data_IF_835901399494
#
_entry.id   IF_835901399494
#
_cell.length_a   1.000
_cell.length_b   1.000
_cell.length_c   1.000
_cell.angle_alpha   90.00
_cell.angle_beta   90.00
_cell.angle_gamma   90.00
#
_symmetry.space_group_name_H-M   'P 1'
#
loop_
_entity.id
_entity.type
_entity.pdbx_description
1 polymer ?
#
# COMPACT_ATOMS: atom_id res chain seq x y z
N UNK A 1 -0.94 -21.12 13.12
CA UNK A 1 -0.55 -20.07 12.89
C UNK A 1 -0.82 -18.61 13.33
N UNK A 2 -0.84 -17.53 14.12
CA UNK A 2 -0.62 -16.41 14.04
C UNK A 2 -0.62 -15.22 13.09
N UNK A 3 -2.06 -14.95 12.67
CA UNK A 3 -1.37 -14.19 11.47
C UNK A 3 -0.92 -12.36 12.19
N UNK A 4 0.32 -12.25 11.78
CA UNK A 4 0.59 -10.98 12.69
C UNK A 4 0.05 -10.26 11.62
N UNK A 5 -0.28 -8.49 12.18
CA UNK A 5 -1.28 -7.93 11.50
C UNK A 5 0.07 -6.95 10.75
N UNK A 6 0.04 -7.26 9.98
CA UNK A 6 1.07 -7.08 8.35
C UNK A 6 0.79 -4.99 8.02
N UNK A 7 -0.12 -4.98 8.59
CA UNK A 7 -0.75 -3.31 8.12
C UNK A 7 -0.72 -2.28 8.95
N UNK A 8 -0.78 -1.13 9.00
CA UNK A 8 -0.57 0.12 10.39
C UNK A 8 -1.73 1.08 9.33
N UNK A 9 -2.42 1.16 10.69
CA UNK A 9 -3.57 2.44 10.45
C UNK A 9 -2.31 3.69 11.23
N UNK A 10 -1.97 4.81 10.58
CA UNK A 10 -0.88 5.62 11.24
C UNK A 10 -1.50 6.71 10.96
N UNK A 11 -1.60 7.61 11.81
CA UNK A 11 -1.83 9.34 12.08
C UNK A 11 0.19 9.56 12.01
N UNK A 12 0.40 9.27 12.03
CA UNK A 12 1.89 10.13 11.61
C UNK A 12 1.95 10.80 10.32
N UNK A 13 1.99 11.96 10.17
CA UNK A 13 1.90 12.66 8.95
C UNK A 13 1.85 14.58 9.88
N UNK A 14 2.01 15.42 8.36
CA UNK A 14 2.19 16.62 9.13
C UNK A 14 0.49 16.83 9.17
N UNK A 15 -0.59 16.18 8.52
CA UNK A 15 -1.72 15.92 8.60
C UNK A 15 -2.44 14.44 8.61
N UNK A 16 -3.55 14.28 9.69
CA UNK A 16 -3.90 12.92 9.72
C UNK A 16 -4.54 12.46 8.77
N UNK A 17 -4.15 11.89 7.64
CA UNK A 17 -4.23 11.32 6.44
C UNK A 17 -4.50 10.12 6.40
N UNK A 18 -5.41 9.75 6.02
CA UNK A 18 -6.18 8.31 6.56
C UNK A 18 -4.95 7.34 5.21
N UNK A 19 -4.73 6.18 6.23
CA UNK A 19 -3.54 5.74 4.54
C UNK A 19 -3.36 4.09 5.31
N UNK A 20 -3.31 2.97 4.26
CA UNK A 20 -3.37 1.69 4.75
C UNK A 20 -1.69 1.84 4.51
N UNK A 21 -0.99 0.98 5.63
CA UNK A 21 0.45 1.01 4.94
C UNK A 21 0.75 -0.77 5.25
N UNK A 22 1.08 -0.97 4.00
CA UNK A 22 1.06 -3.06 3.32
C UNK A 22 2.82 -3.09 3.65
N UNK A 23 3.22 -4.04 4.34
CA UNK A 23 4.59 -4.14 4.61
C UNK A 23 4.71 -5.60 3.67
N UNK A 24 5.98 -5.77 2.96
CA UNK A 24 6.55 -6.76 2.39
C UNK A 24 5.76 -8.42 1.90
N UNK A 25 5.45 -8.60 2.95
CA UNK A 25 4.98 -10.02 2.97
C UNK A 25 3.67 -10.04 2.40
N UNK A 26 2.52 -8.74 2.29
CA UNK A 26 1.64 -8.33 1.82
C UNK A 26 1.52 -8.47 0.16
N UNK A 27 2.57 -7.63 0.13
CA UNK A 27 2.91 -7.21 -0.76
C UNK A 27 3.55 -8.56 -1.82
N UNK A 28 4.30 -9.03 -1.55
CA UNK A 28 5.56 -10.38 -2.23
C UNK A 28 4.39 -11.12 -2.50
N UNK A 29 3.23 -11.41 -1.44
CA UNK A 29 2.37 -12.61 -1.94
C UNK A 29 1.40 -12.39 -2.68
N UNK A 30 1.17 -10.70 -3.52
CA UNK A 30 0.30 -10.38 -4.27
C UNK A 30 0.95 -9.63 -4.97
N UNK A 31 2.78 -10.47 -5.31
CA UNK A 31 3.06 -10.23 -6.71
C UNK A 31 3.52 -9.02 -7.09
N UNK A 32 3.33 -8.16 -6.17
CA UNK A 32 3.77 -6.44 -6.51
C UNK A 32 4.84 -6.22 -6.73
N UNK A 33 5.61 -5.81 -7.99
CA UNK A 33 6.64 -4.81 -8.31
C UNK A 33 6.76 -3.50 -8.08
N UNK A 34 7.89 -3.10 -7.40
CA UNK A 34 8.45 -1.60 -6.98
C UNK A 34 8.68 -1.01 -8.44
N UNK A 35 7.68 0.01 -8.22
CA UNK A 35 7.30 0.94 -9.80
C UNK A 35 5.85 0.89 -10.35
N UNK A 36 5.27 -0.77 -10.24
CA UNK A 36 4.01 -0.49 -10.81
C UNK A 36 3.12 0.70 -10.10
N UNK A 37 1.80 0.64 -10.91
CA UNK A 37 0.93 1.66 -10.18
C UNK A 37 -0.62 0.40 -10.41
N UNK A 38 -0.79 1.07 -8.98
CA UNK A 38 -1.95 -0.15 -8.60
C UNK A 38 -3.59 0.76 -8.86
N UNK A 39 -4.75 0.36 -8.83
CA UNK A 39 -5.53 0.87 -7.93
C UNK A 39 -6.33 0.80 -6.75
N UNK A 40 -6.92 1.66 -6.77
CA UNK A 40 -7.77 1.48 -4.78
C UNK A 40 -9.11 1.75 -5.20
N UNK A 41 -9.95 1.08 -5.19
CA UNK A 41 -11.26 0.98 -5.06
C UNK A 41 -11.74 0.33 -3.68
N UNK A 42 -13.30 1.29 -3.43
CA UNK A 42 -14.11 0.22 -2.38
C UNK A 42 -15.41 -0.59 -2.87
N UNK A 43 -15.40 -1.46 -2.19
CA UNK A 43 -16.17 -2.37 -2.75
C UNK A 43 -17.70 -2.49 -1.57
N UNK A 44 -18.33 -2.08 -0.82
CA UNK A 44 -19.26 -2.56 0.47
C UNK A 44 -18.22 -1.88 1.79
N UNK A 45 -17.70 -2.36 2.26
CA UNK A 45 -17.03 -2.57 3.66
C UNK A 45 -15.54 -3.22 3.28
N UNK A 46 -15.16 -2.95 2.05
CA UNK A 46 -13.67 -3.69 1.61
C UNK A 46 -13.37 -2.62 0.76
N UNK A 47 -11.50 -2.49 0.88
CA UNK A 47 -11.11 -1.90 0.21
C UNK A 47 -10.26 -2.86 -0.44
N UNK A 48 -10.10 -2.58 -2.17
CA UNK A 48 -9.68 -3.69 -3.23
C UNK A 48 -8.49 -2.74 -3.29
N UNK A 49 -7.06 -3.64 -3.31
CA UNK A 49 -5.83 -3.20 -4.03
C UNK A 49 -5.84 -3.89 -5.69
N UNK A 50 -5.64 -3.40 -6.62
CA UNK A 50 -5.51 -4.40 -7.64
C UNK A 50 -4.58 -4.09 -8.97
N UNK A 51 -4.15 -4.53 -9.57
CA UNK A 51 -3.60 -3.59 -11.21
C UNK A 51 -4.44 -2.89 -11.75
N UNK A 52 -3.55 -1.52 -11.96
CA UNK A 52 -4.75 -0.58 -12.43
C UNK A 52 -4.82 -0.79 -14.13
N UNK A 53 -5.82 -1.20 -14.30
CA UNK A 53 -6.81 -1.75 -15.16
C UNK A 53 -7.46 -0.20 -15.70
N UNK A 54 -8.13 0.66 -15.43
CA UNK A 54 -8.44 2.02 -15.78
C UNK A 54 -7.67 3.61 -15.27
N UNK A 55 -7.42 4.48 -16.59
CA UNK A 55 -6.57 5.50 -16.14
C UNK A 55 -7.42 6.34 -14.93
N UNK A 56 -8.40 6.76 -14.84
CA UNK A 56 -10.03 7.33 -13.99
C UNK A 56 -9.71 6.54 -12.53
N UNK A 57 -9.40 5.79 -12.24
CA UNK A 57 -9.44 5.08 -10.96
C UNK A 57 -8.41 5.64 -9.81
N UNK A 58 -8.39 5.80 -8.12
CA UNK A 58 -7.53 6.30 -7.50
C UNK A 58 -6.06 5.21 -7.95
N UNK A 59 -5.27 6.18 -8.87
CA UNK A 59 -4.25 5.62 -8.34
C UNK A 59 -3.23 5.48 -7.33
N UNK A 60 -2.47 4.51 -6.90
CA UNK A 60 -1.27 4.28 -6.36
C UNK A 60 -0.10 4.12 -6.75
N UNK A 61 1.39 4.04 -5.99
CA UNK A 61 2.53 3.47 -6.57
C UNK A 61 2.93 2.38 -5.20
N UNK A 62 3.59 1.64 -6.32
CA UNK A 62 4.41 0.30 -5.05
C UNK A 62 5.31 0.92 -5.11
N UNK A 63 6.19 1.34 -3.83
CA UNK A 63 7.46 1.75 -3.92
C UNK A 63 8.42 0.07 -3.29
N UNK A 64 9.47 0.63 -2.78
CA UNK A 64 10.51 -0.17 -1.94
C UNK A 64 10.93 0.35 -0.91
N UNK A 65 11.49 -0.48 0.08
CA UNK A 65 12.30 -0.66 1.52
C UNK A 65 13.51 -1.40 0.98
N UNK A 66 14.74 -1.04 1.25
CA UNK A 66 16.15 -1.85 1.47
C UNK A 66 15.84 -2.78 2.80
N UNK A 67 15.23 -3.94 2.79
CA UNK A 67 16.01 -4.45 4.34
C UNK A 67 17.09 -4.69 4.94
N UNK A 68 17.77 -3.49 5.69
CA UNK A 68 18.96 -3.46 6.37
C UNK A 68 19.82 -4.60 6.56
N UNK A 69 18.79 -5.88 6.88
CA UNK A 69 20.09 -7.12 7.36
C UNK A 69 20.17 -7.53 6.41
N UNK A 70 19.59 -7.66 5.35
CA UNK A 70 20.00 -8.78 3.80
C UNK A 70 20.53 -7.81 2.62
N UNK A 71 20.08 -6.46 3.02
CA UNK A 71 20.40 -5.76 1.81
C UNK A 71 19.01 -5.81 0.67
N UNK A 72 18.61 -6.75 0.48
CA UNK A 72 16.81 -6.90 -0.33
C UNK A 72 16.49 -5.72 -0.49
N UNK A 73 16.09 -5.83 -1.96
CA UNK A 73 14.72 -4.48 -1.71
C UNK A 73 13.27 -5.47 -1.84
N UNK A 74 12.62 -4.85 -0.81
CA UNK A 74 11.31 -5.85 -0.72
C UNK A 74 10.56 -4.48 -1.11
N UNK A 75 8.99 -4.92 -1.78
CA UNK A 75 8.33 -3.97 -2.26
C UNK A 75 7.01 -3.66 -0.80
N UNK A 76 6.55 -2.47 -0.82
CA UNK A 76 6.31 -1.59 -0.09
C UNK A 76 4.61 -0.64 -0.67
N UNK A 77 3.43 -0.85 -0.10
CA UNK A 77 2.41 0.06 -0.26
C UNK A 77 2.15 1.31 1.00
N UNK A 78 1.93 2.55 0.58
CA UNK A 78 1.57 2.85 1.09
C UNK A 78 0.25 4.11 0.41
N UNK A 79 -0.46 4.02 0.83
CA UNK A 79 -2.05 4.58 0.31
C UNK A 79 -1.95 6.11 0.49
N UNK A 80 -1.22 6.78 1.33
CA UNK A 80 -1.64 8.17 1.71
C UNK A 80 -1.41 8.91 0.43
N UNK A 81 -2.68 9.68 0.59
CA UNK A 81 -3.16 10.60 -0.61
C UNK A 81 -3.92 12.12 -0.01
N UNK A 82 -3.27 13.24 -0.88
CA UNK A 82 -3.84 14.36 -0.31
C UNK A 82 -5.28 14.58 -0.65
N UNK A 83 -6.55 13.82 -1.69
CA UNK A 83 -7.11 13.46 -1.93
C UNK A 83 -8.38 12.93 -0.78
N UNK A 84 -7.20 12.71 0.23
CA UNK A 84 -8.53 11.50 1.38
C UNK A 84 -8.41 12.45 2.64
N UNK A 85 -7.68 13.78 2.47
CA UNK A 85 -8.34 14.53 3.69
C UNK A 85 -9.31 15.32 3.47
N UNK A 86 -9.57 14.85 4.78
CA UNK A 86 -11.29 15.63 4.81
C UNK A 86 -11.17 17.66 4.96
#
# INVERSE_FOLDING_TARGET
>A
MLLKKVYKVSSKGKDDTPRLFLQHLVCEAASFVPGEKLSVTERGDQIIISELKETNMNQISVSSRKNQSTGIRRPLVDTAKESYKK
#
